data_IF_780712991907
#
_entry.id   IF_780712991907
#
_cell.length_a   1.000
_cell.length_b   1.000
_cell.length_c   1.000
_cell.angle_alpha   90.00
_cell.angle_beta   90.00
_cell.angle_gamma   90.00
#
_symmetry.space_group_name_H-M   'P 1'
#
loop_
_entity.id
_entity.type
_entity.pdbx_description
1 polymer ?
#
# COMPACT_ATOMS: atom_id res chain seq x y z
N UNK A 1 -12.16 -11.70 -22.50
CA UNK A 1 -11.62 -11.15 -21.54
C UNK A 1 -10.82 -10.01 -21.62
N UNK A 2 -9.75 -9.58 -22.56
CA UNK A 2 -8.64 -8.81 -22.61
C UNK A 2 -9.65 -7.29 -23.23
N UNK A 3 -10.26 -7.31 -24.04
CA UNK A 3 -11.12 -6.78 -25.29
C UNK A 3 -12.15 -5.78 -24.06
N UNK A 4 -12.66 -6.84 -23.33
CA UNK A 4 -13.91 -5.98 -22.54
C UNK A 4 -13.22 -5.88 -21.25
N UNK A 5 -12.36 -6.21 -20.71
CA UNK A 5 -11.47 -5.35 -19.43
C UNK A 5 -11.31 -3.52 -20.30
N UNK A 6 -10.53 -3.68 -20.97
CA UNK A 6 -10.01 -2.66 -22.15
C UNK A 6 -11.52 -1.63 -22.08
N UNK A 7 -12.33 -2.25 -22.32
CA UNK A 7 -13.81 -1.31 -22.82
C UNK A 7 -14.57 -1.07 -21.41
N UNK A 8 -14.08 -1.74 -20.59
CA UNK A 8 -14.69 -1.09 -19.11
C UNK A 8 -13.87 -0.51 -18.49
N UNK A 9 -12.55 -0.14 -18.61
CA UNK A 9 -11.55 0.85 -18.28
C UNK A 9 -11.65 2.05 -19.05
N UNK A 10 -11.72 2.09 -20.07
CA UNK A 10 -12.00 3.34 -21.19
C UNK A 10 -13.83 4.02 -20.46
N UNK A 11 -14.92 2.93 -20.41
CA UNK A 11 -15.87 3.22 -20.08
C UNK A 11 -16.19 4.65 -18.51
N UNK A 12 -15.18 3.39 -17.68
CA UNK A 12 -15.52 3.81 -15.78
C UNK A 12 -13.95 4.75 -15.46
N UNK A 13 -12.83 5.20 -16.52
CA UNK A 13 -12.09 6.15 -16.09
C UNK A 13 -12.44 7.28 -15.13
N UNK A 14 -13.36 7.59 -15.05
CA UNK A 14 -14.13 8.52 -14.35
C UNK A 14 -14.47 8.12 -12.68
N UNK A 15 -14.77 6.79 -12.91
CA UNK A 15 -15.14 6.64 -11.29
C UNK A 15 -13.84 6.20 -10.11
N UNK A 16 -13.91 6.13 -9.23
CA UNK A 16 -13.27 6.25 -7.77
C UNK A 16 -12.66 4.77 -7.63
N UNK A 17 -11.55 4.57 -7.26
CA UNK A 17 -11.38 3.03 -7.01
C UNK A 17 -11.48 3.45 -5.12
N UNK A 18 -12.43 3.33 -4.42
CA UNK A 18 -12.27 4.21 -2.83
C UNK A 18 -11.74 2.68 -2.18
N UNK A 19 -12.01 1.37 -2.23
CA UNK A 19 -11.43 0.60 -2.00
C UNK A 19 -10.10 -0.42 -2.72
N UNK A 20 -10.00 -1.66 -1.80
CA UNK A 20 -8.60 -2.14 -2.43
C UNK A 20 -7.84 -3.34 -1.43
N UNK A 21 -6.92 -4.17 -1.92
CA UNK A 21 -6.25 -5.10 -1.07
C UNK A 21 -4.82 -4.14 -1.15
N UNK A 22 -4.20 -3.71 0.16
CA UNK A 22 -2.86 -3.72 0.37
C UNK A 22 -2.06 -4.84 1.01
N UNK A 23 -1.13 -5.44 0.55
CA UNK A 23 -0.01 -7.02 0.59
C UNK A 23 1.22 -6.10 0.90
N UNK A 24 1.82 -6.35 2.05
CA UNK A 24 3.00 -6.65 2.49
C UNK A 24 3.75 -7.76 2.42
N UNK A 25 5.16 -7.91 2.38
CA UNK A 25 5.73 -9.17 2.15
C UNK A 25 7.44 -8.71 2.46
N UNK A 26 8.02 -9.72 3.00
CA UNK A 26 9.60 -9.61 2.87
C UNK A 26 10.03 -11.13 2.68
N UNK A 27 11.51 -10.87 1.84
CA UNK A 27 11.83 -12.05 1.68
C UNK A 27 13.34 -11.40 1.95
N UNK A 28 13.85 -12.18 2.48
CA UNK A 28 15.51 -11.77 2.74
C UNK A 28 15.74 -10.30 3.27
N UNK A 29 16.25 -9.92 2.51
CA UNK A 29 16.96 -8.33 2.33
C UNK A 29 16.25 -7.64 1.88
N UNK A 30 14.84 -7.62 1.15
CA UNK A 30 13.89 -7.08 0.15
C UNK A 30 12.71 -7.40 0.63
N UNK A 31 11.35 -5.91 0.91
CA UNK A 31 10.44 -5.94 1.55
C UNK A 31 9.70 -5.00 0.70
N UNK A 32 8.33 -5.13 -0.13
CA UNK A 32 7.74 -4.29 -0.41
C UNK A 32 6.43 -4.26 -0.06
N UNK A 33 5.50 -3.18 -0.17
CA UNK A 33 4.07 -3.12 -0.37
C UNK A 33 3.88 -2.78 -1.22
N UNK A 34 2.15 -3.74 -1.84
CA UNK A 34 1.70 -3.02 -3.32
C UNK A 34 0.25 -2.98 -2.88
N UNK A 35 -0.46 -2.15 -3.37
CA UNK A 35 -1.98 -1.58 -3.39
C UNK A 35 -2.40 -1.89 -4.84
N UNK A 36 -3.42 -2.78 -4.68
CA UNK A 36 -4.30 -3.06 -6.14
C UNK A 36 -5.96 -2.24 -5.29
N UNK A 37 -6.34 -1.37 -6.08
CA UNK A 37 -7.69 -0.81 -5.85
C UNK A 37 -8.58 -0.96 -7.02
N UNK A 38 -9.89 -1.17 -6.14
CA UNK A 38 -10.91 -1.21 -7.10
C UNK A 38 -11.90 -0.38 -6.55
N UNK A 39 -13.14 -0.59 -7.29
CA UNK A 39 -14.91 0.05 -6.69
C UNK A 39 -15.21 0.02 -5.53
N UNK A 40 -15.02 -1.43 -5.05
CA UNK A 40 -16.23 -2.20 -3.87
C UNK A 40 -15.43 -2.51 -2.95
N UNK A 41 -15.55 -2.64 -1.79
CA UNK A 41 -14.89 -3.59 -0.62
C UNK A 41 -15.41 -5.21 -0.94
N UNK A 42 -16.55 -5.16 -2.03
CA UNK A 42 -16.62 -6.97 -2.16
C UNK A 42 -15.44 -7.15 -3.38
N UNK A 43 -15.73 -6.43 -4.23
CA UNK A 43 -14.56 -6.98 -5.28
C UNK A 43 -12.92 -7.16 -3.95
N UNK A 44 -13.00 -6.41 -3.33
CA UNK A 44 -11.62 -5.83 -2.73
C UNK A 44 -11.43 -7.27 -1.67
N UNK A 45 -12.48 -8.19 -1.13
CA UNK A 45 -12.41 -8.88 -0.12
C UNK A 45 -12.65 -10.14 -0.94
N UNK A 46 -12.67 -10.35 -2.01
CA UNK A 46 -12.76 -11.34 -3.47
C UNK A 46 -11.32 -12.38 -3.20
N UNK A 47 -11.20 -13.84 -2.90
CA UNK A 47 -10.28 -14.59 -2.57
C UNK A 47 -9.07 -14.41 -4.23
N UNK A 48 -10.11 -14.52 -4.63
CA UNK A 48 -8.98 -13.91 -6.47
C UNK A 48 -8.78 -12.73 -6.62
N UNK A 49 -9.15 -11.95 -6.21
CA UNK A 49 -8.66 -9.79 -6.02
C UNK A 49 -7.75 -10.00 -5.38
N UNK A 50 -7.42 -10.71 -3.72
CA UNK A 50 -6.46 -10.68 -2.84
C UNK A 50 -5.11 -11.55 -3.47
N UNK A 51 -5.80 -13.08 -4.30
CA UNK A 51 -4.55 -14.16 -4.87
C UNK A 51 -3.94 -12.91 -6.04
N UNK A 52 -5.09 -12.09 -6.86
CA UNK A 52 -4.25 -11.58 -7.91
C UNK A 52 -3.15 -10.38 -7.34
N UNK A 53 -3.42 -9.85 -6.22
CA UNK A 53 -2.38 -9.01 -5.76
C UNK A 53 -1.48 -9.60 -5.08
N UNK A 54 -1.58 -10.75 -4.51
CA UNK A 54 -0.28 -11.29 -3.49
C UNK A 54 0.25 -12.16 -4.97
N UNK A 55 -0.04 -12.11 -6.04
CA UNK A 55 0.95 -13.10 -6.93
C UNK A 55 1.35 -11.84 -7.90
N UNK A 56 0.88 -10.62 -7.69
CA UNK A 56 1.81 -9.23 -8.23
C UNK A 56 2.99 -9.23 -7.16
N UNK A 57 2.74 -9.20 -6.53
CA UNK A 57 3.70 -8.77 -5.33
C UNK A 57 4.79 -9.52 -5.35
N UNK A 58 4.52 -11.37 -5.25
CA UNK A 58 5.36 -11.96 -5.40
C UNK A 58 6.21 -12.18 -6.14
N UNK A 59 5.54 -11.72 -7.37
CA UNK A 59 6.41 -11.19 -8.53
C UNK A 59 7.52 -10.23 -8.31
N UNK A 60 6.78 -9.17 -8.25
CA UNK A 60 7.78 -8.03 -7.65
C UNK A 60 9.09 -8.03 -6.89
N UNK A 61 9.03 -8.77 -6.11
CA UNK A 61 9.58 -9.06 -4.90
C UNK A 61 10.80 -10.57 -5.47
N UNK A 62 10.28 -11.33 -6.54
CA UNK A 62 11.38 -11.89 -7.15
C UNK A 62 12.04 -11.26 -8.05
N UNK A 63 11.62 -10.25 -8.78
CA UNK A 63 12.49 -9.39 -9.38
C UNK A 63 12.97 -8.44 -8.98
N UNK A 64 12.84 -8.24 -7.53
CA UNK A 64 13.38 -6.84 -7.19
C UNK A 64 13.27 -5.68 -7.62
N UNK A 65 12.18 -5.37 -7.85
CA UNK A 65 11.29 -4.29 -8.60
C UNK A 65 11.59 -3.15 -7.29
N UNK A 66 11.91 -1.82 -8.17
CA UNK A 66 11.98 -0.88 -7.14
C UNK A 66 11.05 0.47 -7.62
N UNK A 67 10.43 0.17 -9.07
CA UNK A 67 8.85 1.46 -9.35
C UNK A 67 8.04 0.62 -9.61
N UNK A 68 6.53 1.54 -9.60
CA UNK A 68 5.59 0.58 -9.75
C UNK A 68 5.40 0.67 -11.44
N UNK A 69 6.09 0.94 -12.17
CA UNK A 69 5.99 1.12 -13.39
C UNK A 69 6.86 -0.56 -14.36
N UNK A 70 8.10 -1.11 -13.26
CA UNK A 70 8.15 -2.08 -13.20
C UNK A 70 7.37 -3.12 -12.62
N UNK A 71 6.88 -3.17 -12.07
CA UNK A 71 5.74 -3.99 -11.05
C UNK A 71 4.75 -4.29 -12.49
N UNK A 72 4.19 -3.24 -13.55
CA UNK A 72 3.26 -3.17 -14.26
C UNK A 72 3.75 -4.41 -15.19
N UNK A 73 5.37 -4.26 -15.75
CA UNK A 73 5.67 -4.68 -17.01
C UNK A 73 6.01 -5.91 -16.27
N UNK A 74 5.93 -6.55 -15.12
CA UNK A 74 6.34 -8.12 -14.77
C UNK A 74 5.26 -8.95 -15.00
N UNK A 75 6.00 -10.10 -15.23
CA UNK A 75 5.05 -11.50 -16.19
C UNK A 75 4.46 -12.15 -14.34
N UNK A 76 3.14 -11.93 -14.74
CA UNK A 76 2.21 -12.77 -13.77
C UNK A 76 1.58 -13.99 -14.85
N UNK A 77 1.62 -15.02 -14.07
CA UNK A 77 1.25 -15.77 -15.44
C UNK A 77 1.76 -15.96 -16.26
N UNK A 78 0.60 -15.55 -17.37
CA UNK A 78 0.46 -15.75 -18.49
C UNK A 78 0.26 -14.10 -19.48
N UNK A 79 0.32 -13.57 -18.80
CA UNK A 79 0.67 -11.81 -19.06
C UNK A 79 1.20 -11.03 -18.17
N UNK A 80 1.19 -10.02 -18.15
CA UNK A 80 2.06 -8.76 -17.52
C UNK A 80 1.00 -8.54 -16.24
N UNK A 81 1.48 -7.93 -15.62
CA UNK A 81 0.48 -7.58 -14.46
C UNK A 81 -0.29 -6.41 -14.13
N UNK A 82 -0.15 -5.56 -15.42
CA UNK A 82 -1.21 -4.42 -16.04
C UNK A 82 -1.97 -5.31 -16.51
N UNK A 83 -1.84 -6.51 -17.65
CA UNK A 83 -3.01 -7.09 -18.54
C UNK A 83 -3.78 -8.12 -17.57
N UNK A 84 -3.28 -8.30 -16.54
CA UNK A 84 -3.67 -9.07 -15.33
C UNK A 84 -4.62 -8.91 -14.34
N UNK A 85 -4.38 -7.35 -14.24
CA UNK A 85 -5.66 -6.38 -13.88
C UNK A 85 -6.97 -6.14 -14.47
N UNK A 86 -6.18 -5.32 -16.18
CA UNK A 86 -7.41 -5.43 -16.41
C UNK A 86 -8.29 -6.26 -17.18
N UNK A 87 -7.48 -7.72 -17.34
CA UNK A 87 -8.32 -9.07 -16.96
C UNK A 87 -9.49 -9.01 -16.09
N UNK A 88 -8.91 -8.72 -14.88
CA UNK A 88 -9.82 -9.04 -13.96
C UNK A 88 -10.88 -7.65 -13.75
N UNK A 89 -10.29 -6.58 -14.38
CA UNK A 89 -11.51 -5.97 -14.15
C UNK A 89 -13.27 -6.23 -15.27
N UNK A 90 -12.10 -6.63 -16.37
CA UNK A 90 -13.58 -7.68 -17.11
C UNK A 90 -13.88 -8.63 -17.00
N UNK A 91 -13.34 -9.40 -15.40
CA UNK A 91 -14.43 -10.24 -15.31
C UNK A 91 -15.30 -9.87 -14.09
N UNK A 92 -15.02 -8.85 -13.65
CA UNK A 92 -15.61 -8.10 -12.48
C UNK A 92 -16.43 -6.97 -12.79
N UNK A 93 -16.41 -6.19 -13.96
CA UNK A 93 -16.78 -5.27 -14.61
C UNK A 93 -16.48 -4.04 -13.60
N UNK A 94 -16.00 -4.04 -12.77
CA UNK A 94 -15.32 -2.89 -12.18
C UNK A 94 -14.05 -2.28 -12.10
N UNK A 95 -13.53 -0.76 -12.19
CA UNK A 95 -12.40 -0.20 -12.63
C UNK A 95 -11.49 -0.98 -11.38
N UNK A 96 -10.10 -1.08 -12.39
CA UNK A 96 -9.07 -1.30 -11.13
C UNK A 96 -7.94 -1.01 -11.29
N UNK A 97 -7.22 -0.47 -10.22
CA UNK A 97 -5.80 0.54 -10.49
C UNK A 97 -4.74 -0.34 -9.89
N UNK A 98 -3.38 -0.72 -10.71
CA UNK A 98 -2.19 -0.83 -9.47
C UNK A 98 -1.81 0.78 -9.48
N UNK A 99 -1.83 0.86 -7.71
CA UNK A 99 -1.69 2.44 -7.93
C UNK A 99 -0.33 2.42 -6.73
N UNK A 100 -0.21 1.95 -5.84
CA UNK A 100 0.62 1.95 -4.86
C UNK A 100 1.55 0.61 -4.66
N UNK A 101 3.38 1.45 -4.78
CA UNK A 101 4.40 0.28 -4.66
C UNK A 101 5.41 1.20 -3.56
N UNK A 102 5.72 0.65 -2.76
CA UNK A 102 6.50 1.12 -1.58
C UNK A 102 7.80 -0.15 -1.70
N UNK A 103 9.21 0.05 -1.44
CA UNK A 103 10.27 -1.42 -0.85
C UNK A 103 11.14 -0.71 -0.31
N UNK A 104 11.74 -1.55 0.89
CA UNK A 104 12.99 -1.12 1.47
C UNK A 104 13.69 -2.43 1.38
N UNK A 105 14.85 -2.22 1.61
CA UNK A 105 16.12 -3.08 0.98
C UNK A 105 17.19 -3.01 2.10
N UNK A 106 17.45 -4.03 2.88
CA UNK A 106 18.72 -4.12 3.86
C UNK A 106 18.13 -4.70 4.56
N UNK A 107 18.66 -5.18 5.83
CA UNK A 107 18.93 -5.50 6.92
C UNK A 107 17.59 -5.21 8.07
N UNK A 108 17.21 -5.89 8.84
CA UNK A 108 16.09 -5.28 10.00
C UNK A 108 14.70 -4.97 9.68
N UNK A 109 14.60 -5.01 8.50
CA UNK A 109 13.32 -4.86 8.44
C UNK A 109 12.03 -5.55 8.73
N UNK A 110 11.24 -4.98 9.53
CA UNK A 110 9.81 -5.91 9.73
C UNK A 110 8.70 -5.39 8.82
N UNK A 111 7.77 -6.38 8.78
CA UNK A 111 6.56 -6.22 7.89
C UNK A 111 5.17 -6.25 8.93
N UNK A 112 4.33 -5.62 8.71
CA UNK A 112 2.88 -5.30 9.88
C UNK A 112 1.97 -5.45 8.84
N UNK A 113 0.72 -6.07 8.68
CA UNK A 113 -0.61 -6.26 7.89
C UNK A 113 -2.18 -5.85 9.01
N UNK A 114 -2.22 -4.76 9.58
CA UNK A 114 -3.07 -4.20 10.30
C UNK A 114 -4.51 -5.32 10.45
N UNK A 115 -4.33 -5.88 11.86
CA UNK A 115 -5.37 -6.90 12.12
C UNK A 115 -5.89 -7.68 10.78
N UNK A 116 -4.53 -8.33 9.89
CA UNK A 116 -4.89 -9.27 9.03
C UNK A 116 -5.98 -9.01 7.40
N UNK A 117 -6.38 -7.49 7.77
CA UNK A 117 -7.05 -7.12 7.10
C UNK A 117 -7.20 -6.87 5.22
N UNK A 118 -5.56 -6.74 5.10
CA UNK A 118 -5.07 -6.44 3.84
C UNK A 118 -5.31 -4.98 3.52
N UNK A 119 -5.65 -3.74 4.57
CA UNK A 119 -6.40 -2.50 3.99
C UNK A 119 -5.24 -1.32 4.40
N UNK A 120 -4.05 -1.95 5.41
CA UNK A 120 -3.24 -0.92 5.63
C UNK A 120 -2.34 -1.66 6.62
N UNK A 121 -1.14 -1.66 5.60
CA UNK A 121 0.42 -2.33 6.06
C UNK A 121 1.49 -1.54 6.12
N UNK A 122 2.60 -2.07 7.05
CA UNK A 122 3.64 -1.29 7.71
C UNK A 122 4.50 -1.92 7.21
N UNK A 123 5.87 -1.36 6.67
CA UNK A 123 6.96 -1.42 6.86
C UNK A 123 8.35 -0.55 7.32
N UNK A 124 9.06 -1.22 8.32
CA UNK A 124 10.21 0.04 9.16
C UNK A 124 11.39 -0.92 9.07
N UNK A 125 12.37 -0.30 9.23
CA UNK A 125 13.83 -0.49 8.94
C UNK A 125 14.56 -0.22 10.35
N UNK A 126 15.08 -0.67 10.73
CA UNK A 126 15.66 -0.55 12.41
C UNK A 126 17.36 -0.64 11.99
N UNK A 127 18.15 0.18 12.72
CA UNK A 127 19.83 0.15 12.26
C UNK A 127 19.94 -0.91 13.17
N UNK A 128 19.57 -1.70 14.20
CA UNK A 128 19.39 -2.88 15.09
C UNK A 128 18.53 -3.99 14.66
N UNK A 129 19.41 -5.31 15.13
CA UNK A 129 18.67 -6.05 15.15
C UNK A 129 17.73 -6.23 16.07
N UNK A 130 16.29 -5.87 15.95
CA UNK A 130 15.60 -6.37 17.29
C UNK A 130 14.01 -6.62 16.61
N UNK A 131 13.62 -8.41 16.16
CA UNK A 131 12.27 -8.13 15.85
C UNK A 131 11.26 -7.36 16.49
N UNK A 132 11.41 -7.48 17.95
CA UNK A 132 10.19 -7.45 19.00
C UNK A 132 10.05 -5.63 18.59
N UNK A 133 11.08 -4.47 19.12
CA UNK A 133 10.77 -3.46 18.87
C UNK A 133 10.38 -3.23 17.47
N UNK A 134 11.19 -3.85 16.30
CA UNK A 134 10.46 -2.97 14.89
C UNK A 134 8.74 -4.05 15.18
N UNK A 135 8.41 -5.00 14.98
CA UNK A 135 7.14 -5.36 15.39
C UNK A 135 6.72 -4.25 15.50
N UNK A 136 7.02 -3.43 17.71
CA UNK A 136 5.83 -2.53 18.11
C UNK A 136 5.92 -1.35 16.85
N UNK A 137 7.12 -0.80 16.70
CA UNK A 137 7.44 0.10 15.55
C UNK A 137 6.67 0.43 14.30
N UNK A 138 6.64 -1.22 13.63
CA UNK A 138 5.55 -1.13 12.24
C UNK A 138 3.76 -0.65 12.99
N UNK A 139 3.49 -1.29 13.96
CA UNK A 139 2.29 -1.27 14.62
C UNK A 139 1.99 0.22 14.96
N UNK A 140 2.69 0.58 15.82
CA UNK A 140 2.38 1.88 16.19
C UNK A 140 2.80 3.30 14.48
N UNK A 141 3.17 3.02 13.67
CA UNK A 141 3.17 3.40 12.57
C UNK A 141 2.05 3.06 11.57
N UNK A 142 1.65 2.20 11.86
CA UNK A 142 0.10 1.73 11.68
C UNK A 142 -0.89 2.82 12.39
N UNK A 143 -0.74 3.13 13.21
CA UNK A 143 -2.09 3.56 14.52
C UNK A 143 -1.86 5.15 14.06
N UNK A 144 -0.38 5.48 13.86
CA UNK A 144 -0.65 6.94 14.23
C UNK A 144 0.27 7.54 13.25
N UNK A 145 0.13 6.71 11.71
CA UNK A 145 0.27 7.53 10.65
C UNK A 145 1.14 8.56 10.40
N UNK A 146 2.42 8.35 10.56
CA UNK A 146 3.50 9.56 11.09
C UNK A 146 3.29 10.20 9.40
N UNK A 147 3.80 11.61 9.22
CA UNK A 147 3.78 12.38 7.88
C UNK A 147 5.24 12.26 7.15
N UNK A 148 6.15 11.82 8.40
CA UNK A 148 7.35 11.65 8.17
C UNK A 148 8.02 10.79 8.86
N UNK A 149 9.49 10.14 8.35
CA UNK A 149 10.74 9.67 9.35
C UNK A 149 11.23 10.79 10.26
N UNK A 150 11.24 11.55 10.40
CA UNK A 150 11.96 12.85 11.44
C UNK A 150 11.43 13.87 10.51
N UNK A 151 11.91 15.28 11.75
CA UNK A 151 11.46 16.33 11.63
C UNK A 151 11.73 16.68 9.94
N UNK A 152 13.03 16.75 10.35
CA UNK A 152 13.92 17.61 8.41
C UNK A 152 13.01 16.81 7.32
N UNK A 153 11.86 16.00 7.80
CA UNK A 153 11.24 15.66 5.84
C UNK A 153 9.68 16.78 6.68
N UNK A 154 9.72 16.62 7.70
CA UNK A 154 8.53 17.64 8.02
C UNK A 154 8.33 18.83 7.63
N UNK A 155 7.01 19.15 6.19
CA UNK A 155 6.65 20.69 5.76
C UNK A 155 6.73 21.49 6.92
N UNK A 156 7.33 23.03 6.73
CA UNK A 156 7.26 23.91 8.00
C UNK A 156 5.83 24.93 7.94
N UNK A 157 4.90 24.36 6.94
CA UNK A 157 3.42 24.29 7.07
C UNK A 157 2.37 23.71 8.30
N UNK A 158 3.32 22.80 7.89
CA UNK A 158 2.43 21.33 8.83
C UNK A 158 2.97 21.64 10.15
N UNK A 159 4.63 22.52 10.31
CA UNK A 159 4.80 22.25 11.78
C UNK A 159 3.77 23.93 12.44
N UNK A 160 3.90 24.83 11.76
CA UNK A 160 3.19 25.55 12.13
C UNK A 160 1.58 25.22 12.48
N UNK A 161 1.06 24.76 11.70
CA UNK A 161 -0.37 24.21 11.87
C UNK A 161 -0.74 23.68 13.31
N UNK A 162 0.46 22.16 13.21
CA UNK A 162 0.45 21.35 14.29
C UNK A 162 0.70 22.35 16.25
N UNK A 163 1.69 23.28 15.21
CA UNK A 163 1.92 24.56 16.69
C UNK A 163 0.50 25.02 16.82
N UNK A 164 -0.50 25.61 16.16
CA UNK A 164 -1.50 26.55 16.59
C UNK A 164 -2.37 25.87 17.38
N UNK A 165 -2.61 24.43 16.34
CA UNK A 165 -3.38 23.60 17.50
C UNK A 165 -3.08 22.67 18.70
N UNK A 166 -2.03 22.38 19.19
CA UNK A 166 -1.49 22.35 20.11
C UNK A 166 -1.50 23.56 21.40
N UNK A 167 -1.56 24.78 20.45
CA UNK A 167 -1.97 26.13 21.63
C UNK A 167 -2.92 26.15 21.68
N UNK A 168 -3.82 26.21 21.09
CA UNK A 168 -5.77 26.62 20.89
C UNK A 168 -6.11 25.43 22.15
N UNK A 169 -5.12 24.06 21.84
CA UNK A 169 -5.81 23.03 22.95
C UNK A 169 -5.56 22.87 24.30
N UNK A 170 -3.90 23.29 24.61
CA UNK A 170 -3.60 23.91 25.92
C UNK A 170 -4.31 25.16 26.22
N UNK A 171 -4.85 25.88 25.42
CA UNK A 171 -5.86 27.17 25.97
C UNK A 171 -6.89 26.82 26.70
N UNK A 172 -7.55 25.64 25.91
CA UNK A 172 -8.81 25.33 26.45
C UNK A 172 -9.18 24.54 27.83
N UNK A 173 -7.27 23.87 27.50
CA UNK A 173 -7.34 22.33 28.69
C UNK A 173 -6.84 23.51 30.51
N UNK A 174 -6.41 25.08 29.94
CA UNK A 174 -6.07 25.92 31.10
C UNK A 174 -7.61 26.85 31.65
N UNK A 175 -8.84 26.24 30.77
CA UNK A 175 -10.10 27.01 31.03
C UNK A 175 -11.27 26.30 31.83
N UNK A 176 -10.75 25.10 32.07
CA UNK A 176 -11.59 24.08 32.34
C UNK A 176 -10.94 23.96 34.62
#
# INVERSE_FOLDING_TARGET
LRERGLAIAAKRSDRETSNGCVLVKKVNDFAAIIALKCETDFVANGADFIKLTSDILDAAIAAKAHTLDEVKALKVGESDAQAAVTQRSGITGEKMELDGYCVLEGDNIEVYDHMNKHTLCTMVQLNENNEEAGHKVAMQVAAMRPVALDESSVSEETKKTELEVAVAKTKEELVE
#
